data_IF_482634298324
#
_entry.id   IF_482634298324
#
_cell.length_a   1.000
_cell.length_b   1.000
_cell.length_c   1.000
_cell.angle_alpha   90.00
_cell.angle_beta   90.00
_cell.angle_gamma   90.00
#
_symmetry.space_group_name_H-M   'P 1'
#
loop_
_entity.id
_entity.type
_entity.pdbx_description
1 polymer ?
#
# COMPACT_ATOMS: atom_id res chain seq x y z
N UNK A 1 -33.84 -16.04 -12.67
CA UNK A 1 -33.23 -14.83 -12.37
C UNK A 1 -31.96 -14.52 -12.15
N UNK A 2 -31.76 -13.34 -12.41
CA UNK A 2 -29.89 -13.21 -12.89
C UNK A 2 -29.70 -12.25 -11.55
N UNK A 3 -28.61 -12.94 -10.63
CA UNK A 3 -28.39 -12.50 -9.75
C UNK A 3 -27.01 -10.96 -10.23
N UNK A 4 -27.69 -10.18 -9.68
CA UNK A 4 -26.33 -8.95 -9.97
C UNK A 4 -25.11 -9.15 -8.86
N UNK A 5 -24.44 -9.54 -9.00
CA UNK A 5 -23.04 -9.97 -8.22
C UNK A 5 -22.24 -8.77 -7.45
N UNK A 6 -23.11 -7.96 -7.02
CA UNK A 6 -22.12 -6.39 -6.37
C UNK A 6 -22.43 -6.71 -5.06
N UNK A 7 -21.37 -7.08 -4.41
CA UNK A 7 -21.07 -7.46 -2.83
C UNK A 7 -20.71 -5.57 -2.79
N UNK A 8 -21.38 -5.14 -2.43
CA UNK A 8 -21.10 -4.40 -1.78
C UNK A 8 -19.90 -4.17 -0.82
N UNK A 9 -18.65 -2.95 -1.03
CA UNK A 9 -17.55 -3.11 -0.31
C UNK A 9 -17.35 -1.73 0.37
N UNK A 10 -17.05 -2.40 1.96
CA UNK A 10 -17.04 -0.65 2.60
C UNK A 10 -15.35 -0.43 3.05
N UNK A 11 -15.03 0.76 2.51
CA UNK A 11 -13.82 1.16 2.79
C UNK A 11 -13.46 1.22 4.33
N UNK A 12 -11.93 0.28 4.92
CA UNK A 12 -11.86 0.30 6.38
C UNK A 12 -10.54 1.40 6.40
N UNK A 13 -9.83 0.81 5.55
CA UNK A 13 -8.44 1.86 5.38
C UNK A 13 -8.07 2.14 3.71
N UNK A 14 -6.85 3.17 3.64
CA UNK A 14 -6.44 3.50 2.59
C UNK A 14 -5.07 4.00 3.16
N UNK A 15 -3.65 3.31 3.54
CA UNK A 15 -2.35 3.99 3.81
C UNK A 15 -2.08 4.78 2.49
N UNK A 16 -1.23 5.48 2.86
CA UNK A 16 0.30 6.17 2.49
C UNK A 16 1.45 5.50 3.18
N UNK A 17 1.77 4.47 2.65
CA UNK A 17 2.96 4.28 3.66
C UNK A 17 4.29 4.65 3.14
N UNK A 18 5.12 5.35 4.82
CA UNK A 18 5.66 5.66 4.39
C UNK A 18 6.31 7.19 3.74
N UNK A 19 4.95 7.80 3.52
CA UNK A 19 4.83 8.87 3.25
C UNK A 19 6.04 10.02 3.94
N UNK A 20 6.53 11.04 3.42
CA UNK A 20 7.36 11.85 3.93
C UNK A 20 6.84 13.12 4.38
N UNK A 21 5.42 13.48 4.52
CA UNK A 21 4.87 14.39 4.81
C UNK A 21 3.48 13.63 5.80
N UNK A 22 2.91 14.85 6.85
CA UNK A 22 1.59 14.12 7.42
C UNK A 22 0.33 15.07 6.43
N UNK A 23 0.39 14.52 5.17
CA UNK A 23 -0.59 15.45 4.09
C UNK A 23 -1.27 14.19 3.73
N UNK A 24 -2.56 14.40 3.92
CA UNK A 24 -2.97 12.97 2.72
C UNK A 24 -3.19 13.40 1.33
N UNK A 25 -2.90 12.34 0.67
CA UNK A 25 -2.89 12.70 -0.90
C UNK A 25 -4.50 12.58 -1.46
N UNK A 26 -4.81 13.52 -2.50
CA UNK A 26 -5.99 12.91 -3.13
C UNK A 26 -6.17 13.32 -4.53
N UNK A 27 -7.04 14.34 -4.72
CA UNK A 27 -7.00 14.92 -6.02
C UNK A 27 -6.06 16.31 -6.06
N UNK A 28 -5.37 16.80 -6.61
CA UNK A 28 -5.40 16.40 -8.13
C UNK A 28 -4.28 15.12 -8.68
N UNK A 29 -3.95 14.87 -7.65
CA UNK A 29 -3.24 13.79 -7.73
C UNK A 29 -3.19 12.20 -7.79
N UNK A 30 -4.34 11.69 -7.47
CA UNK A 30 -4.86 10.73 -7.40
C UNK A 30 -6.71 10.48 -8.11
N UNK A 31 -6.46 10.12 -9.87
CA UNK A 31 -7.19 10.45 -10.71
C UNK A 31 -9.02 9.94 -10.33
N UNK A 32 -8.71 9.04 -9.51
CA UNK A 32 -10.15 8.53 -9.13
C UNK A 32 -10.53 9.76 -7.10
N UNK A 33 -9.66 10.52 -6.49
CA UNK A 33 -9.73 11.52 -6.00
C UNK A 33 -9.93 10.24 -4.67
N UNK A 34 -9.22 9.42 -4.47
CA UNK A 34 -9.60 8.47 -2.90
C UNK A 34 -8.19 9.79 -2.05
N UNK A 35 -8.85 9.30 -1.40
CA UNK A 35 -8.26 9.68 0.10
C UNK A 35 -7.54 8.50 0.78
N UNK A 36 -5.68 8.91 0.54
CA UNK A 36 -4.49 8.01 0.78
C UNK A 36 -4.09 9.16 2.16
N UNK A 37 -4.25 8.44 3.33
CA UNK A 37 -3.99 9.14 4.73
C UNK A 37 -2.74 8.60 5.03
N UNK A 38 -1.53 9.61 5.33
CA UNK A 38 -0.16 8.71 5.81
C UNK A 38 0.03 8.22 6.80
N UNK A 39 0.85 6.82 6.52
CA UNK A 39 0.88 5.94 7.75
C UNK A 39 2.26 5.37 7.98
N UNK A 40 2.90 6.63 8.87
CA UNK A 40 4.27 5.50 9.18
C UNK A 40 4.45 4.41 10.44
N UNK A 41 5.19 3.61 11.36
CA UNK A 41 5.21 2.46 11.09
C UNK A 41 6.45 2.79 12.04
N UNK A 42 6.27 2.41 13.20
CA UNK A 42 7.88 2.15 14.47
C UNK A 42 8.38 1.20 14.04
N UNK A 43 10.09 1.68 14.55
CA UNK A 43 11.02 0.88 13.41
C UNK A 43 11.62 0.41 12.22
N UNK A 44 10.81 1.42 11.74
CA UNK A 44 10.91 1.22 9.94
C UNK A 44 11.84 2.50 9.76
N UNK A 45 12.39 2.58 8.58
CA UNK A 45 12.91 3.69 7.69
C UNK A 45 12.22 3.79 6.70
N UNK A 46 11.88 5.37 6.51
CA UNK A 46 11.21 5.70 4.98
C UNK A 46 12.37 5.69 4.05
N UNK A 47 11.99 5.22 2.85
CA UNK A 47 13.05 5.37 1.41
C UNK A 47 11.88 6.14 0.86
N UNK A 48 12.02 7.22 -0.23
CA UNK A 48 11.72 7.89 -1.36
C UNK A 48 12.67 7.87 -2.44
N UNK A 49 12.12 8.10 -3.42
CA UNK A 49 12.84 7.94 -4.86
C UNK A 49 12.27 9.02 -5.46
N UNK A 50 13.31 9.69 -6.22
CA UNK A 50 12.72 10.75 -7.43
C UNK A 50 12.53 10.04 -8.54
N UNK A 51 13.16 8.81 -8.82
CA UNK A 51 13.13 8.30 -10.50
C UNK A 51 12.07 8.00 -10.94
N UNK A 52 11.94 7.92 -11.94
CA UNK A 52 10.61 7.33 -12.77
C UNK A 52 9.85 6.11 -11.94
N UNK A 53 8.75 5.64 -11.92
CA UNK A 53 8.07 4.80 -11.16
C UNK A 53 7.55 3.99 -12.84
N UNK A 54 7.88 2.64 -13.13
CA UNK A 54 7.29 1.80 -13.99
C UNK A 54 5.72 1.45 -13.83
N UNK A 55 4.99 2.34 -14.53
CA UNK A 55 3.42 1.88 -14.64
C UNK A 55 2.79 1.03 -15.73
N UNK A 56 4.03 0.87 -16.68
CA UNK A 56 3.54 -0.42 -17.51
C UNK A 56 3.09 -1.64 -17.47
N UNK A 57 2.81 -1.92 -16.30
CA UNK A 57 2.25 -3.41 -15.62
C UNK A 57 0.83 -2.64 -15.38
N UNK A 58 -0.33 -3.12 -16.08
CA UNK A 58 -1.43 -2.75 -16.03
C UNK A 58 -2.13 -2.77 -14.98
N UNK A 59 -2.12 -1.83 -13.79
CA UNK A 59 -2.39 -1.91 -12.14
C UNK A 59 -3.72 -1.24 -12.42
N UNK A 60 -5.08 -1.97 -12.80
CA UNK A 60 -6.25 -1.42 -12.58
C UNK A 60 -6.99 -0.70 -11.40
N UNK A 61 -5.73 -0.75 -10.27
CA UNK A 61 -6.27 0.18 -8.95
C UNK A 61 -5.36 1.58 -9.13
N UNK A 62 -4.18 1.96 -10.19
CA UNK A 62 -3.37 3.34 -10.25
C UNK A 62 -3.39 3.98 -8.88
N UNK A 63 -2.53 3.62 -8.28
CA UNK A 63 -2.51 4.49 -6.81
C UNK A 63 -1.53 5.31 -7.67
N UNK A 64 -1.93 6.53 -6.87
CA UNK A 64 -1.17 7.73 -7.34
C UNK A 64 0.42 7.88 -7.01
N UNK A 65 1.29 8.23 -8.33
CA UNK A 65 2.85 7.85 -8.23
C UNK A 65 3.34 8.55 -6.89
N UNK A 66 3.24 9.59 -6.70
CA UNK A 66 2.97 10.27 -4.86
C UNK A 66 3.15 9.12 -4.09
N UNK A 67 2.00 8.20 -3.65
CA UNK A 67 1.99 6.96 -2.67
C UNK A 67 3.24 6.10 -3.15
N UNK A 68 3.40 6.02 -4.65
CA UNK A 68 4.50 4.57 -5.08
C UNK A 68 5.82 5.23 -4.65
N UNK A 69 5.93 6.24 -4.75
CA UNK A 69 7.56 6.97 -4.36
C UNK A 69 8.02 6.84 -2.81
N UNK A 70 6.99 6.59 -2.13
CA UNK A 70 7.55 6.10 -1.05
C UNK A 70 7.26 4.59 -0.39
N UNK A 71 7.75 4.20 0.78
CA UNK A 71 7.95 2.78 0.80
C UNK A 71 8.73 2.94 2.35
N UNK A 72 8.52 1.83 3.20
CA UNK A 72 8.91 1.43 4.85
C UNK A 72 9.93 0.35 4.34
N UNK A 73 11.29 0.77 4.84
CA UNK A 73 11.97 -0.51 5.36
C UNK A 73 12.14 -0.88 6.58
N UNK A 74 12.47 -2.22 6.69
CA UNK A 74 13.08 -2.77 8.13
C UNK A 74 13.89 -1.33 8.50
N UNK A 75 13.94 -1.01 9.94
CA UNK A 75 15.54 -0.15 10.20
C UNK A 75 16.51 -1.04 10.98
N UNK A 76 16.02 -2.18 11.58
CA UNK A 76 16.99 -3.20 11.91
C UNK A 76 16.18 -4.82 11.65
N UNK A 77 16.81 -5.73 12.24
CA UNK A 77 16.47 -7.16 11.90
C UNK A 77 15.13 -7.28 11.06
N UNK A 78 14.92 -8.66 11.61
CA UNK A 78 13.13 -8.73 10.78
C UNK A 78 12.05 -7.88 11.94
N UNK A 79 11.43 -7.13 10.94
CA UNK A 79 10.22 -6.47 11.43
C UNK A 79 9.07 -6.95 10.71
N UNK A 80 7.83 -6.31 11.56
CA UNK A 80 6.78 -6.79 10.76
C UNK A 80 5.74 -5.74 10.97
N UNK A 81 4.83 -5.83 10.01
CA UNK A 81 3.84 -4.56 9.72
C UNK A 81 2.18 -5.42 10.27
N UNK A 82 2.31 -5.24 11.59
CA UNK A 82 0.91 -6.19 11.67
C UNK A 82 -0.14 -4.82 11.89
N UNK A 83 -1.33 -5.53 11.52
CA UNK A 83 -2.41 -5.24 11.02
C UNK A 83 -3.94 -6.16 11.43
N UNK A 84 -4.27 -5.04 12.34
CA UNK A 84 -5.30 -5.91 13.26
C UNK A 84 -7.15 -6.05 12.64
N UNK A 85 -7.72 -6.32 12.09
CA UNK A 85 -8.53 -6.66 11.26
C UNK A 85 -9.70 -7.18 11.94
N UNK A 86 -10.65 -6.81 12.82
CA UNK A 86 -11.60 -7.26 13.51
C UNK A 86 -13.45 -6.89 12.68
N UNK A 87 -13.80 -8.24 12.40
CA UNK A 87 -14.71 -8.10 11.52
C UNK A 87 -16.21 -7.92 12.12
N UNK A 88 -17.01 -6.92 11.90
CA UNK A 88 -17.91 -6.95 13.32
C UNK A 88 -18.88 -7.80 13.14
N UNK A 89 -19.37 -8.09 11.27
CA UNK A 89 -19.90 -9.41 11.39
C UNK A 89 -18.62 -11.04 11.07
N UNK A 90 -19.29 -12.04 11.82
CA UNK A 90 -18.81 -13.08 11.88
C UNK A 90 -18.43 -13.47 10.36
N UNK A 91 -19.29 -13.20 9.35
CA UNK A 91 -19.40 -13.65 8.08
C UNK A 91 -18.80 -12.93 6.90
N UNK A 92 -18.28 -11.76 7.72
CA UNK A 92 -17.72 -10.87 7.00
C UNK A 92 -15.97 -10.72 6.64
N UNK A 93 -15.85 -10.61 5.40
CA UNK A 93 -14.77 -10.72 4.52
C UNK A 93 -13.70 -9.66 4.36
N UNK A 94 -12.64 -9.70 4.58
CA UNK A 94 -11.75 -8.42 4.38
C UNK A 94 -11.00 -8.62 3.25
N UNK A 95 -10.93 -7.81 1.84
CA UNK A 95 -10.08 -7.47 0.48
C UNK A 95 -8.86 -6.49 1.15
N UNK A 96 -7.77 -7.46 1.19
CA UNK A 96 -6.44 -6.35 1.15
C UNK A 96 -5.21 -6.52 -0.15
N UNK A 97 -5.43 -5.06 -0.72
CA UNK A 97 -4.61 -4.64 -1.72
C UNK A 97 -3.47 -4.28 -1.03
N UNK A 98 -1.96 -4.53 -1.54
CA UNK A 98 -0.65 -4.28 -1.39
C UNK A 98 0.12 -3.90 -2.51
N UNK A 99 0.60 -2.47 -2.50
CA UNK A 99 0.72 -1.97 -3.94
C UNK A 99 2.27 -1.76 -3.61
N UNK A 100 3.38 -2.47 -4.34
CA UNK A 100 4.41 -2.33 -4.48
C UNK A 100 5.35 -1.76 -5.50
N UNK A 101 6.25 -1.01 -5.37
CA UNK A 101 7.29 -0.57 -6.33
C UNK A 101 8.61 -0.78 -5.76
N UNK A 102 9.79 -1.30 -6.46
CA UNK A 102 11.02 -1.23 -6.26
C UNK A 102 11.87 0.24 -6.81
N UNK A 103 11.79 0.83 -5.42
CA UNK A 103 12.46 2.43 -5.36
C UNK A 103 13.54 2.55 -5.13
N UNK A 104 14.57 1.56 -5.08
CA UNK A 104 15.93 1.61 -4.69
C UNK A 104 16.78 0.85 -5.47
N UNK A 105 17.53 1.20 -6.39
CA UNK A 105 18.51 0.81 -7.26
C UNK A 105 18.92 -0.45 -6.48
N UNK A 106 18.55 -1.92 -6.89
CA UNK A 106 19.41 -2.96 -6.46
C UNK A 106 20.75 -2.91 -7.25
N UNK A 107 21.67 -3.56 -6.67
CA UNK A 107 22.75 -4.32 -7.15
C UNK A 107 22.45 -5.23 -8.11
N UNK A 108 23.27 -5.57 -9.14
CA UNK A 108 22.93 -6.62 -9.86
C UNK A 108 22.34 -8.12 -9.29
N UNK A 109 23.04 -8.22 -8.22
CA UNK A 109 23.05 -9.96 -7.46
C UNK A 109 22.24 -9.66 -6.13
N UNK A 110 21.40 -8.26 -5.51
CA UNK A 110 20.39 -8.17 -4.92
C UNK A 110 19.40 -8.16 -5.02
N UNK A 111 18.46 -9.02 -4.55
CA UNK A 111 16.84 -9.19 -4.42
C UNK A 111 16.44 -8.83 -2.98
N UNK A 112 15.17 -8.36 -2.62
CA UNK A 112 14.10 -8.18 -1.78
C UNK A 112 13.15 -9.28 -2.18
N UNK A 113 12.94 -10.09 -0.73
CA UNK A 113 11.67 -10.85 -0.05
C UNK A 113 11.14 -10.39 0.84
N UNK A 114 9.75 -10.50 0.38
CA UNK A 114 8.47 -10.34 1.43
C UNK A 114 7.56 -11.68 1.71
N UNK A 115 7.30 -11.47 3.38
CA UNK A 115 6.53 -12.40 3.60
C UNK A 115 5.34 -11.81 3.71
N UNK A 116 4.09 -12.72 3.19
CA UNK A 116 2.90 -11.83 3.82
C UNK A 116 2.10 -13.19 4.35
N UNK A 117 1.44 -13.13 5.29
CA UNK A 117 0.29 -14.17 6.22
C UNK A 117 -0.39 -13.48 6.55
N UNK A 118 -1.13 -14.75 7.33
CA UNK A 118 -2.11 -14.14 8.10
C UNK A 118 -2.58 -14.98 9.65
N UNK A 119 -2.49 -14.50 10.42
CA UNK A 119 -2.21 -15.10 11.58
C UNK A 119 -3.28 -15.10 12.36
#
# INVERSE_FOLDING_TARGET
MYETPHDKLMLIARRDVGSISNISVRYKDDAYDRLWTPRQFENFTILNTSLSIDQTSSNSLQPPLIVMRTANAPRRAIQYINMLLEPKDPKGKFYIYMHFAEIVKLQRNETRVHCIGQW
#
